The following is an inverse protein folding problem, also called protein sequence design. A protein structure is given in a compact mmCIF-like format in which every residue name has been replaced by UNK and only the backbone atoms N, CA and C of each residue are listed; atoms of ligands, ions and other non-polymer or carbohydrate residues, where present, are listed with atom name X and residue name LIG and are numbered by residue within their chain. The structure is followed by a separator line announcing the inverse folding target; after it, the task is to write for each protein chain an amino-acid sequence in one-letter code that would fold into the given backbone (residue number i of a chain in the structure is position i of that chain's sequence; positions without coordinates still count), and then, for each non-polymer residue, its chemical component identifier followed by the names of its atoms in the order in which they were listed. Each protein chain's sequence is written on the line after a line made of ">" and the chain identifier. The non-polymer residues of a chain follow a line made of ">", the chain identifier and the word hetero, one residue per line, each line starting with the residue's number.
data_IF_329543574120
#
_entry.id   IF_329543574120
#
_cell.length_a   1.000
_cell.length_b   1.000
_cell.length_c   1.000
_cell.angle_alpha   90.00
_cell.angle_beta   90.00
_cell.angle_gamma   90.00
#
_symmetry.space_group_name_H-M   'P 1'
#
loop_
_entity.id
_entity.type
_entity.pdbx_description
1 polymer ?
#
# COMPACT_ATOMS: atom_id res chain seq x y z
N UNK A 1 -1.28 -76.77 11.51
CA UNK A 1 -0.92 -76.55 12.60
C UNK A 1 0.71 -75.45 11.64
N UNK A 2 -0.39 -74.28 10.92
CA UNK A 2 0.85 -73.18 9.82
C UNK A 2 0.77 -71.97 10.73
N UNK A 3 1.97 -71.54 11.63
CA UNK A 3 2.07 -70.54 12.19
C UNK A 3 1.81 -69.42 11.41
N UNK A 4 0.99 -68.24 11.29
CA UNK A 4 1.21 -66.44 10.61
C UNK A 4 2.03 -65.66 11.38
N UNK A 5 2.83 -65.43 10.49
CA UNK A 5 4.00 -64.50 11.56
C UNK A 5 3.40 -62.98 10.61
N UNK A 6 3.03 -61.98 11.66
CA UNK A 6 2.86 -60.54 11.48
C UNK A 6 4.02 -59.65 10.50
N UNK A 7 3.78 -59.25 9.79
CA UNK A 7 4.95 -58.32 9.23
C UNK A 7 4.87 -56.94 10.41
N UNK A 8 5.75 -56.47 10.98
CA UNK A 8 6.11 -55.47 11.32
C UNK A 8 6.24 -54.31 10.36
N UNK A 9 5.63 -53.57 9.83
CA UNK A 9 5.32 -52.55 8.99
C UNK A 9 5.94 -51.41 9.63
N UNK A 10 7.04 -51.28 9.45
CA UNK A 10 8.37 -49.72 9.91
C UNK A 10 7.92 -48.81 8.99
N UNK A 11 6.90 -47.77 9.23
CA UNK A 11 6.75 -46.17 8.92
C UNK A 11 7.69 -45.41 9.18
N UNK A 12 8.52 -44.87 7.97
CA UNK A 12 9.12 -44.08 8.44
C UNK A 12 9.05 -42.55 8.76
N UNK A 13 9.23 -41.81 10.36
CA UNK A 13 8.61 -40.12 10.11
C UNK A 13 9.19 -39.55 9.30
N UNK A 14 8.09 -38.97 8.31
CA UNK A 14 8.42 -37.78 7.59
C UNK A 14 8.25 -36.75 7.89
N UNK A 15 8.26 -35.93 9.39
CA UNK A 15 8.34 -35.01 9.78
C UNK A 15 9.26 -34.51 10.48
N UNK A 16 9.07 -33.29 9.25
CA UNK A 16 10.25 -32.04 10.06
C UNK A 16 11.04 -31.93 8.91
N UNK A 17 10.54 -31.47 8.10
CA UNK A 17 11.39 -30.26 7.05
C UNK A 17 10.70 -29.24 6.26
N UNK A 18 9.68 -28.22 7.49
CA UNK A 18 8.85 -27.03 6.89
C UNK A 18 9.00 -26.32 8.23
N UNK A 19 10.00 -26.12 8.93
CA UNK A 19 10.29 -24.59 9.67
C UNK A 19 10.21 -23.54 8.90
N UNK A 20 9.55 -22.97 8.12
CA UNK A 20 9.61 -21.75 7.42
C UNK A 20 9.39 -20.59 8.15
N UNK A 21 10.99 -20.45 8.73
CA UNK A 21 10.99 -19.07 9.05
C UNK A 21 10.03 -18.14 9.39
N UNK A 22 9.46 -18.47 10.77
CA UNK A 22 8.90 -17.63 11.91
C UNK A 22 9.57 -16.56 12.24
N UNK A 23 9.86 -15.51 11.43
CA UNK A 23 10.92 -14.36 11.89
C UNK A 23 9.77 -13.58 12.69
N UNK A 24 9.79 -14.30 13.99
CA UNK A 24 9.23 -13.27 15.12
C UNK A 24 9.62 -11.72 15.10
N UNK A 25 8.63 -10.91 15.30
CA UNK A 25 9.12 -9.78 16.18
C UNK A 25 10.17 -9.64 16.86
N UNK A 26 10.15 -10.91 17.90
CA UNK A 26 11.39 -11.02 18.65
C UNK A 26 12.37 -10.75 18.07
N UNK A 27 13.08 -10.87 17.17
CA UNK A 27 14.17 -10.97 16.62
C UNK A 27 14.80 -9.31 16.88
N UNK A 28 13.59 -8.70 16.88
CA UNK A 28 14.37 -6.94 16.56
C UNK A 28 14.89 -6.28 18.34
N UNK A 29 14.65 -7.17 18.79
CA UNK A 29 15.17 -7.31 20.22
C UNK A 29 16.81 -7.31 20.50
N UNK A 30 17.42 -7.53 19.09
CA UNK A 30 18.67 -7.68 19.63
C UNK A 30 19.41 -8.06 17.82
N UNK A 31 20.46 -6.75 17.16
CA UNK A 31 20.22 -5.94 18.51
C UNK A 31 19.79 -4.92 18.77
N UNK A 32 19.35 -4.25 19.97
CA UNK A 32 17.79 -3.38 20.10
C UNK A 32 18.12 -1.66 19.06
N UNK A 33 17.52 -0.95 19.19
CA UNK A 33 17.31 0.03 18.74
C UNK A 33 18.00 1.29 19.70
N UNK A 34 18.75 2.08 18.93
CA UNK A 34 19.27 2.31 17.51
C UNK A 34 20.19 1.71 16.86
N UNK A 35 20.53 0.43 17.16
CA UNK A 35 22.04 -0.22 17.01
C UNK A 35 21.52 -1.30 15.58
N UNK A 36 19.86 -0.76 15.49
CA UNK A 36 19.66 -1.83 13.91
C UNK A 36 20.77 -1.33 13.01
N UNK A 37 20.87 -2.32 12.09
CA UNK A 37 21.66 -2.37 10.71
C UNK A 37 20.78 -1.78 9.77
N UNK A 38 21.31 -1.04 8.51
CA UNK A 38 20.39 -0.89 7.50
C UNK A 38 19.81 -1.96 6.94
N UNK A 39 19.87 -3.25 7.09
CA UNK A 39 19.05 -4.46 6.33
C UNK A 39 18.27 -4.68 7.17
N UNK A 40 17.90 -4.62 8.62
CA UNK A 40 16.89 -4.37 9.44
C UNK A 40 16.11 -3.85 9.26
N UNK A 41 16.52 -2.31 9.19
CA UNK A 41 15.94 -1.00 8.74
C UNK A 41 14.81 -1.37 7.64
N UNK A 42 15.55 -1.44 6.24
CA UNK A 42 14.61 -2.21 5.31
C UNK A 42 13.69 -2.93 5.32
N UNK A 43 14.54 -4.17 6.18
CA UNK A 43 13.02 -5.27 6.85
C UNK A 43 11.92 -4.92 7.04
N UNK A 44 12.05 -4.09 8.35
CA UNK A 44 11.16 -3.99 8.97
C UNK A 44 10.16 -2.61 8.33
N UNK A 45 10.51 -1.48 7.30
CA UNK A 45 10.09 -0.72 6.65
C UNK A 45 9.01 -1.73 5.49
N UNK A 46 9.51 -3.48 4.42
CA UNK A 46 9.19 -3.93 3.49
C UNK A 46 9.11 -5.11 3.86
N UNK A 47 9.39 -6.01 4.91
CA UNK A 47 8.82 -7.13 4.41
C UNK A 47 9.16 -7.73 6.92
N UNK A 48 7.79 -7.34 7.02
CA UNK A 48 7.89 -7.57 8.74
C UNK A 48 6.26 -7.96 8.92
N UNK A 49 6.26 -8.39 10.20
CA UNK A 49 5.06 -8.53 10.86
C UNK A 49 4.23 -7.28 10.61
N UNK A 50 4.78 -6.01 10.31
CA UNK A 50 3.85 -4.72 10.02
C UNK A 50 4.15 -4.46 8.58
N UNK A 51 4.48 -4.95 7.97
CA UNK A 51 4.95 -4.39 6.76
C UNK A 51 4.84 -5.86 5.50
N UNK A 52 4.20 -5.71 4.19
CA UNK A 52 3.70 -6.28 3.10
C UNK A 52 4.38 -5.71 1.97
N UNK A 53 4.63 -6.41 1.20
CA UNK A 53 4.70 -5.95 0.08
C UNK A 53 4.26 -6.78 -0.74
N UNK A 54 2.75 -6.03 -2.15
CA UNK A 54 1.46 -6.32 -3.00
C UNK A 54 2.03 -6.57 -3.97
N UNK A 55 2.31 -6.96 -4.79
CA UNK A 55 1.63 -6.37 -6.45
C UNK A 55 0.08 -6.43 -6.36
N UNK A 56 -0.18 -5.47 -7.18
CA UNK A 56 -1.71 -5.43 -7.19
C UNK A 56 -1.84 -4.95 -8.90
N UNK A 57 -3.15 -5.29 -9.62
CA UNK A 57 -3.17 -5.08 -10.67
C UNK A 57 -3.90 -3.73 -10.78
N UNK A 58 -3.80 -2.97 -12.01
CA UNK A 58 -4.26 -1.62 -12.34
C UNK A 58 -5.55 -1.67 -13.30
N UNK A 59 -6.97 -1.12 -13.15
CA UNK A 59 -7.77 -1.16 -13.65
C UNK A 59 -7.79 0.57 -14.68
N UNK A 60 -7.29 0.92 -15.10
CA UNK A 60 -7.37 2.17 -15.76
C UNK A 60 -8.48 2.21 -16.80
N UNK A 61 -9.69 2.86 -16.39
CA UNK A 61 -11.10 3.31 -17.15
C UNK A 61 -10.76 4.43 -17.82
N UNK A 62 -10.31 4.19 -18.87
CA UNK A 62 -10.01 5.11 -19.70
C UNK A 62 -11.55 5.86 -20.10
N UNK A 63 -11.58 6.93 -19.59
CA UNK A 63 -12.90 7.86 -20.42
C UNK A 63 -12.61 8.13 -21.64
N UNK A 64 -13.54 7.28 -22.29
CA UNK A 64 -13.80 7.45 -24.13
C UNK A 64 -13.31 9.06 -24.27
N UNK A 65 -12.26 9.14 -25.30
CA UNK A 65 -12.48 10.54 -25.75
C UNK A 65 -13.65 10.82 -26.41
N UNK A 66 -14.68 11.18 -26.29
CA UNK A 66 -15.84 11.68 -27.32
C UNK A 66 -14.85 12.03 -27.97
N UNK A 67 -14.58 12.03 -29.47
CA UNK A 67 -14.05 13.18 -30.36
C UNK A 67 -14.98 14.52 -30.39
N UNK A 68 -13.95 15.33 -29.88
CA UNK A 68 -14.57 16.64 -29.82
C UNK A 68 -15.01 16.80 -31.14
N UNK A 69 -16.22 16.86 -31.59
CA UNK A 69 -17.06 17.17 -32.73
C UNK A 69 -17.30 18.76 -32.91
N UNK A 70 -17.42 18.87 -34.10
CA UNK A 70 -17.72 20.57 -34.18
C UNK A 70 -18.69 21.55 -33.77
N UNK A 71 -19.12 20.52 -33.26
CA UNK A 71 -20.28 20.93 -32.34
C UNK A 71 -19.85 21.27 -31.28
N UNK A 72 -18.70 21.14 -30.61
CA UNK A 72 -18.35 21.32 -29.32
C UNK A 72 -17.20 22.49 -29.17
N UNK A 73 -16.95 23.24 -29.97
CA UNK A 73 -16.06 24.43 -30.14
C UNK A 73 -17.13 25.72 -30.32
N UNK A 74 -17.26 26.84 -29.51
CA UNK A 74 -18.09 27.54 -29.14
C UNK A 74 -17.37 28.70 -30.88
N UNK A 75 -18.03 28.62 -31.41
CA UNK A 75 -18.71 29.63 -32.97
C UNK A 75 -17.59 28.61 -34.09
N UNK A 76 -17.48 27.57 -34.30
CA UNK A 76 -17.60 26.65 -35.45
C UNK A 76 -18.65 26.02 -36.31
N UNK A 77 -19.83 26.52 -35.75
CA UNK A 77 -21.06 26.47 -36.55
C UNK A 77 -20.83 26.94 -37.78
N UNK A 78 -20.70 25.80 -38.81
CA UNK A 78 -20.88 26.39 -40.19
C UNK A 78 -21.86 27.13 -40.49
N UNK A 79 -22.52 28.64 -40.66
CA UNK A 79 -23.49 29.38 -41.54
C UNK A 79 -23.80 28.78 -42.73
N UNK A 80 -24.64 28.19 -43.30
CA UNK A 80 -24.72 27.26 -44.42
C UNK A 80 -24.42 28.74 -45.75
N UNK A 81 -23.58 29.47 -45.61
CA UNK A 81 -23.38 29.86 -46.97
C UNK A 81 -22.71 29.17 -48.11
N UNK A 82 -23.04 28.87 -49.30
CA UNK A 82 -22.94 27.67 -50.19
C UNK A 82 -22.33 28.88 -51.28
N UNK A 83 -20.74 28.71 -51.65
CA UNK A 83 -20.76 28.58 -52.36
C UNK A 83 -19.87 28.25 -53.61
N UNK A 84 -20.36 27.95 -54.30
CA UNK A 84 -20.11 26.76 -55.52
C UNK A 84 -18.55 27.53 -56.04
N UNK A 85 -17.22 26.64 -55.87
CA UNK A 85 -16.48 26.99 -56.61
C UNK A 85 -14.94 27.18 -55.86
N UNK A 86 -14.65 27.25 -54.43
CA UNK A 86 -13.33 27.06 -53.95
C UNK A 86 -12.89 25.87 -53.54
N UNK A 87 -11.45 25.68 -53.72
CA UNK A 87 -10.62 24.37 -53.83
C UNK A 87 -10.55 24.02 -52.03
N UNK A 88 -10.41 22.76 -52.30
CA UNK A 88 -10.61 22.22 -50.84
C UNK A 88 -9.40 22.16 -49.59
N UNK A 89 -9.35 23.31 -49.40
CA UNK A 89 -8.15 23.89 -48.53
C UNK A 89 -7.98 22.08 -47.26
N UNK A 90 -7.20 21.56 -47.25
CA UNK A 90 -6.83 20.75 -46.35
C UNK A 90 -6.32 21.30 -45.03
N UNK A 91 -6.69 20.78 -43.72
CA UNK A 91 -6.40 21.36 -42.39
C UNK A 91 -5.29 21.08 -42.41
N UNK A 92 -3.98 21.83 -42.23
CA UNK A 92 -2.48 21.42 -41.67
C UNK A 92 -2.52 21.78 -40.37
N UNK A 93 -2.81 20.90 -39.65
CA UNK A 93 -2.55 20.91 -38.01
C UNK A 93 -2.08 19.73 -37.75
N UNK A 94 -0.51 19.36 -37.68
CA UNK A 94 -0.07 18.37 -37.57
C UNK A 94 -0.35 18.06 -36.05
N UNK A 95 -0.89 16.67 -36.10
CA UNK A 95 -0.68 15.78 -34.35
C UNK A 95 0.74 15.21 -34.13
N UNK A 96 1.53 16.38 -33.49
CA UNK A 96 2.74 16.17 -32.78
C UNK A 96 2.41 14.95 -32.24
N UNK A 97 2.50 14.00 -32.30
CA UNK A 97 2.63 12.56 -31.51
C UNK A 97 3.47 12.80 -30.91
N UNK A 98 3.36 13.34 -29.82
CA UNK A 98 3.94 12.75 -28.21
C UNK A 98 3.58 11.34 -28.04
N UNK A 99 5.01 10.69 -27.53
CA UNK A 99 4.46 9.35 -27.32
C UNK A 99 3.88 9.39 -25.94
N UNK A 100 2.07 8.55 -25.79
CA UNK A 100 1.39 8.90 -24.76
C UNK A 100 2.52 7.73 -24.34
N UNK A 101 2.74 8.20 -22.55
CA UNK A 101 3.18 7.55 -21.79
C UNK A 101 2.37 6.40 -21.46
N UNK A 102 2.51 5.05 -21.40
CA UNK A 102 1.71 3.96 -21.28
C UNK A 102 1.90 3.76 -19.74
N UNK A 103 0.36 4.01 -19.38
CA UNK A 103 0.25 3.37 -17.60
C UNK A 103 0.42 1.60 -17.51
N UNK A 104 0.69 2.13 -16.45
CA UNK A 104 1.20 0.94 -15.42
C UNK A 104 0.42 0.03 -15.45
N UNK A 105 0.34 -1.67 -15.61
CA UNK A 105 -0.85 -2.62 -15.74
C UNK A 105 -0.49 -3.19 -14.32
N UNK A 106 0.24 -2.66 -13.51
CA UNK A 106 0.55 -3.29 -12.10
C UNK A 106 1.47 -2.48 -11.14
N UNK A 107 0.92 -2.34 -9.72
CA UNK A 107 1.83 -2.02 -9.07
C UNK A 107 2.27 -2.52 -7.37
N UNK A 108 3.77 -2.30 -7.43
CA UNK A 108 4.33 -3.01 -6.28
C UNK A 108 3.72 -1.88 -4.91
N UNK A 109 3.03 -2.37 -4.18
CA UNK A 109 2.86 -1.85 -3.30
C UNK A 109 3.27 -1.94 -2.37
N UNK A 110 3.70 -1.55 -0.76
CA UNK A 110 4.22 -1.53 0.44
C UNK A 110 2.68 -1.27 1.53
N UNK A 111 1.99 -2.33 2.12
CA UNK A 111 0.98 -1.59 3.14
C UNK A 111 1.92 -1.88 4.39
N UNK A 112 2.00 -0.89 5.16
CA UNK A 112 2.35 -0.92 6.98
C UNK A 112 1.70 -0.56 7.91
N UNK A 113 2.19 -0.66 9.09
CA UNK A 113 1.40 0.23 10.10
C UNK A 113 2.69 1.30 10.46
N UNK A 114 2.13 2.11 10.08
CA UNK A 114 3.14 3.37 10.56
C UNK A 114 2.79 3.63 11.48
N UNK A 115 1.91 3.50 12.19
CA UNK A 115 1.92 3.98 13.72
C UNK A 115 2.73 2.92 14.77
N UNK A 116 2.73 1.80 14.12
CA UNK A 116 3.66 1.07 15.35
C UNK A 116 5.01 1.79 15.69
N UNK A 117 5.75 1.33 16.62
CA UNK A 117 7.28 1.59 17.38
C UNK A 117 7.97 0.93 16.40
N UNK A 118 8.17 0.16 16.07
CA UNK A 118 9.00 -0.95 15.50
C UNK A 118 9.07 0.18 14.05
N UNK A 119 8.00 0.33 13.21
CA UNK A 119 8.22 1.01 11.98
C UNK A 119 8.29 2.25 12.00
N UNK A 120 8.08 3.22 13.29
CA UNK A 120 8.40 4.53 13.21
C UNK A 120 10.14 4.67 13.73
N UNK A 121 10.40 3.54 14.78
CA UNK A 121 12.04 3.60 14.66
C UNK A 121 12.80 2.97 13.63
N UNK A 122 12.17 2.32 12.72
CA UNK A 122 13.21 2.40 11.02
C UNK A 122 12.85 3.57 10.05
N UNK A 123 11.99 4.39 10.29
CA UNK A 123 11.76 5.39 9.25
C UNK A 123 12.81 6.30 9.88
N UNK A 124 12.80 6.49 11.24
CA UNK A 124 13.80 7.21 12.27
C UNK A 124 14.67 7.25 11.66
N UNK A 125 15.15 5.94 12.00
CA UNK A 125 17.17 5.70 11.35
C UNK A 125 17.23 5.84 10.01
N UNK A 126 16.52 5.21 8.98
CA UNK A 126 16.48 5.42 7.64
C UNK A 126 16.55 7.22 7.03
N UNK A 127 15.73 8.13 7.65
CA UNK A 127 15.62 8.86 7.69
C UNK A 127 17.18 10.45 7.75
N UNK A 128 17.56 9.76 9.44
CA UNK A 128 18.45 10.34 9.75
C UNK A 128 19.73 9.22 9.16
N UNK A 129 19.73 8.86 8.95
CA UNK A 129 21.28 8.35 7.88
C UNK A 129 20.90 8.52 6.47
N UNK A 130 19.94 8.83 5.88
CA UNK A 130 19.80 9.25 4.66
C UNK A 130 20.19 10.58 4.65
N UNK A 131 19.63 11.59 5.40
CA UNK A 131 19.60 13.24 5.90
C UNK A 131 21.05 13.28 6.43
N UNK A 132 22.20 12.12 6.84
CA UNK A 132 23.22 12.43 7.65
C UNK A 132 23.26 13.02 8.78
N UNK A 133 21.93 13.11 9.72
CA UNK A 133 21.83 14.22 10.72
C UNK A 133 22.31 13.31 12.04
N UNK A 134 22.66 14.31 12.86
CA UNK A 134 23.05 14.10 14.48
C UNK A 134 22.26 12.48 15.33
N UNK A 135 22.94 11.63 16.06
CA UNK A 135 22.92 10.75 16.23
C UNK A 135 21.54 11.46 17.56
N UNK A 136 21.80 12.17 18.01
CA UNK A 136 21.00 12.51 19.21
C UNK A 136 19.29 12.86 18.77
N UNK A 137 19.47 13.23 17.47
CA UNK A 137 17.88 13.53 16.80
C UNK A 137 17.35 12.43 16.80
N UNK A 138 17.66 11.24 16.73
CA UNK A 138 17.10 10.05 16.41
C UNK A 138 15.81 10.03 17.24
N UNK A 139 15.33 10.06 18.77
CA UNK A 139 14.31 10.46 19.56
C UNK A 139 13.21 11.37 18.51
N UNK A 140 13.56 12.23 18.65
CA UNK A 140 13.08 13.44 18.08
C UNK A 140 12.37 12.95 16.95
N UNK A 141 13.40 12.05 15.46
CA UNK A 141 12.77 11.70 14.73
C UNK A 141 11.57 10.66 14.42
N UNK A 142 11.64 9.61 15.69
CA UNK A 142 10.94 8.71 16.01
C UNK A 142 9.27 9.12 16.56
N UNK A 143 9.11 10.21 16.92
CA UNK A 143 8.21 11.24 17.26
C UNK A 143 7.40 10.76 18.37
N UNK A 144 6.07 11.16 19.08
CA UNK A 144 4.99 10.92 19.66
C UNK A 144 4.19 9.94 19.41
N UNK A 145 3.66 8.96 19.46
CA UNK A 145 2.93 7.42 19.38
C UNK A 145 1.41 8.49 18.94
N UNK A 146 0.99 8.22 17.73
CA UNK A 146 -0.38 8.46 16.80
C UNK A 146 -1.59 8.35 18.11
N UNK A 147 -2.25 9.03 18.28
CA UNK A 147 -4.12 8.47 18.43
C UNK A 147 -4.41 7.84 17.89
N UNK A 148 -4.35 7.78 16.98
CA UNK A 148 -4.71 6.62 15.73
C UNK A 148 -4.23 5.34 15.33
N UNK A 149 -4.39 4.18 14.65
CA UNK A 149 -3.66 3.33 14.19
C UNK A 149 -3.56 3.78 12.59
N UNK A 150 -2.92 3.97 12.01
CA UNK A 150 -2.46 4.39 10.60
C UNK A 150 -1.59 2.99 10.06
N UNK A 151 -2.58 2.90 9.38
CA UNK A 151 -1.84 2.33 8.06
C UNK A 151 -1.67 3.10 6.67
N UNK A 152 0.15 2.64 6.46
CA UNK A 152 0.40 3.22 5.09
C UNK A 152 0.47 2.33 3.77
N UNK A 153 0.07 2.86 2.68
CA UNK A 153 -0.04 2.12 1.04
C UNK A 153 1.07 3.31 0.94
N UNK A 154 2.65 2.56 0.28
CA UNK A 154 3.43 3.44 -0.48
C UNK A 154 3.34 2.80 -1.83
N UNK A 155 4.11 3.31 -2.69
CA UNK A 155 4.45 2.76 -4.45
C UNK A 155 3.02 2.97 -5.45
N UNK A 156 1.99 4.12 -4.78
CA UNK A 156 0.62 4.27 -5.39
C UNK A 156 1.29 5.08 -6.88
N UNK A 157 1.13 4.55 -8.02
CA UNK A 157 1.36 5.70 -8.95
C UNK A 157 0.93 6.64 -8.99
N UNK A 158 1.07 7.75 -9.49
CA UNK A 158 0.90 10.11 -9.04
C UNK A 158 -0.10 10.16 -10.15
N UNK A 159 -0.37 8.83 -10.86
CA UNK A 159 -1.56 9.26 -12.21
C UNK A 159 -2.90 9.19 -11.79
N UNK A 160 -3.31 8.12 -10.35
CA UNK A 160 -4.63 8.30 -9.70
C UNK A 160 -5.04 9.37 -9.15
N UNK A 161 -3.81 10.20 -9.00
CA UNK A 161 -4.08 11.69 -8.21
C UNK A 161 -4.62 12.53 -9.46
N UNK A 162 -4.96 12.19 -10.36
CA UNK A 162 -4.92 13.05 -12.33
C UNK A 162 -6.41 14.07 -11.55
N UNK A 163 -7.27 14.08 -10.25
CA UNK A 163 -8.56 14.40 -9.88
C UNK A 163 -7.79 15.64 -8.79
N UNK A 164 -6.71 15.31 -8.34
CA UNK A 164 -6.28 16.08 -6.75
C UNK A 164 -5.86 14.83 -5.73
N UNK A 165 -4.59 15.49 -4.85
CA UNK A 165 -4.81 14.37 -3.31
C UNK A 165 -5.73 14.15 -3.06
N UNK A 166 -6.62 15.47 -2.83
CA UNK A 166 -7.91 15.22 -1.90
C UNK A 166 -9.07 14.47 -2.52
N UNK A 167 -9.38 13.86 -3.78
CA UNK A 167 -10.06 12.79 -4.35
C UNK A 167 -9.55 11.68 -4.06
N UNK A 168 -8.09 11.33 -3.94
CA UNK A 168 -8.27 10.49 -3.59
C UNK A 168 -7.67 9.89 -1.76
N UNK A 169 -7.80 10.97 -1.14
CA UNK A 169 -7.88 11.04 -0.16
C UNK A 169 -9.58 10.68 0.69
N UNK A 170 -10.23 10.95 0.01
CA UNK A 170 -11.84 10.73 -0.04
C UNK A 170 -12.18 9.18 -0.34
N UNK A 171 -11.85 8.75 -1.76
CA UNK A 171 -11.68 7.33 -2.02
C UNK A 171 -11.04 7.00 -0.80
N UNK A 172 -10.07 6.97 -0.60
CA UNK A 172 -9.13 6.40 0.71
C UNK A 172 -10.09 5.90 1.99
N UNK A 173 -10.71 7.26 2.43
CA UNK A 173 -11.38 7.50 3.54
C UNK A 173 -12.73 6.61 3.68
N UNK A 174 -13.26 6.06 2.43
CA UNK A 174 -14.63 5.47 2.13
C UNK A 174 -14.33 4.07 2.26
N UNK A 175 -13.74 4.19 1.28
CA UNK A 175 -13.21 2.78 0.52
C UNK A 175 -12.01 1.66 1.40
N UNK A 176 -11.90 2.53 2.58
CA UNK A 176 -10.92 1.79 3.68
C UNK A 176 -11.66 0.67 4.84
N UNK A 177 -11.47 -0.20 5.45
CA UNK A 177 -11.53 -0.84 6.37
C UNK A 177 -10.39 -1.63 6.91
N UNK A 178 -10.82 -1.71 8.57
CA UNK A 178 -10.09 -3.04 9.16
C UNK A 178 -11.18 -3.98 9.43
N UNK A 179 -11.05 -5.21 9.09
CA UNK A 179 -11.67 -6.12 9.87
C UNK A 179 -11.08 -7.01 10.75
N UNK A 180 -11.50 -7.25 11.89
CA UNK A 180 -11.07 -8.30 13.04
C UNK A 180 -11.29 -10.03 12.27
N UNK A 181 -10.56 -10.58 13.39
CA UNK A 181 -11.14 -12.43 13.09
C UNK A 181 -12.90 -12.41 13.59
N UNK A 182 -13.02 -11.89 14.36
CA UNK A 182 -14.49 -11.77 15.29
C UNK A 182 -15.30 -11.29 14.02
N UNK A 183 -14.92 -10.22 13.37
CA UNK A 183 -15.97 -9.91 12.39
C UNK A 183 -16.05 -8.05 12.92
N UNK A 184 -15.64 -7.49 13.85
CA UNK A 184 -15.90 -6.32 14.29
C UNK A 184 -15.03 -5.82 13.51
N UNK A 185 -15.84 -4.45 12.99
CA UNK A 185 -15.31 -3.82 11.84
C UNK A 185 -14.63 -1.94 12.20
N UNK A 186 -13.75 -1.87 11.83
CA UNK A 186 -13.18 0.11 12.09
C UNK A 186 -13.02 0.39 11.32
N UNK A 187 -13.89 1.62 10.85
CA UNK A 187 -13.83 2.61 9.89
C UNK A 187 -12.53 3.51 9.69
N UNK A 188 -12.19 4.37 8.99
CA UNK A 188 -11.43 5.50 9.15
C UNK A 188 -11.78 6.54 9.51
N UNK A 189 -11.03 7.59 10.52
CA UNK A 189 -11.45 8.80 10.60
C UNK A 189 -11.08 10.02 9.97
N UNK A 190 -10.09 9.54 8.90
CA UNK A 190 -9.38 9.95 8.01
C UNK A 190 -8.08 9.58 6.91
N UNK A 191 -8.13 10.28 5.83
CA UNK A 191 -6.80 9.72 5.24
C UNK A 191 -6.12 10.37 4.60
N UNK A 192 -4.65 10.54 4.58
CA UNK A 192 -4.10 11.73 3.96
C UNK A 192 -3.28 11.40 2.56
N UNK A 193 -2.67 11.79 1.92
CA UNK A 193 -1.79 11.57 0.70
C UNK A 193 -0.95 12.74 0.96
N UNK A 194 0.31 11.85 0.19
CA UNK A 194 1.33 13.15 -0.06
C UNK A 194 2.12 11.97 -1.58
N UNK A 195 2.64 13.36 -2.19
CA UNK A 195 2.57 13.06 -3.30
C UNK A 195 4.20 13.40 -3.48
N UNK A 196 5.12 12.13 -4.11
CA UNK A 196 6.65 11.88 -4.26
C UNK A 196 7.01 11.27 -5.47
N UNK A 197 7.31 12.54 -6.40
CA UNK A 197 7.76 11.94 -7.37
C UNK A 197 6.89 11.89 -8.42
N UNK A 198 6.83 10.16 -9.30
CA UNK A 198 5.76 9.25 -9.54
C UNK A 198 4.99 8.69 -9.10
N UNK A 199 5.23 8.62 -7.86
CA UNK A 199 4.10 7.34 -6.89
C UNK A 199 3.68 8.53 -5.85
N UNK A 200 2.46 8.28 -5.03
CA UNK A 200 2.03 8.62 -4.11
C UNK A 200 2.12 8.10 -2.55
N UNK A 201 2.30 8.40 -1.33
CA UNK A 201 1.63 7.28 -0.36
C UNK A 201 0.47 8.14 0.60
N UNK A 202 -0.52 6.77 0.96
CA UNK A 202 -1.77 7.24 1.43
C UNK A 202 -1.42 6.79 2.79
N UNK A 203 -1.90 7.29 3.81
CA UNK A 203 -2.00 7.11 5.17
C UNK A 203 -3.53 7.14 5.33
N UNK A 204 -4.08 5.89 5.73
CA UNK A 204 -5.18 5.71 6.51
C UNK A 204 -5.43 5.89 7.57
N UNK A 205 -5.64 6.71 8.69
CA UNK A 205 -6.21 6.67 10.19
C UNK A 205 -7.48 6.24 10.35
N UNK A 206 -7.11 5.07 11.45
CA UNK A 206 -8.51 4.59 12.14
C UNK A 206 -8.08 4.74 13.91
N UNK A 207 -9.47 5.26 14.57
CA UNK A 207 -9.98 5.67 15.74
C UNK A 207 -8.89 4.54 16.69
N UNK A 208 -8.61 5.05 17.70
CA UNK A 208 -8.29 3.91 18.84
C UNK A 208 -8.89 3.51 19.88
N UNK A 209 -10.17 4.07 19.68
CA UNK A 209 -11.20 4.26 20.83
C UNK A 209 -11.65 2.72 21.44
N UNK A 210 -11.79 1.87 20.55
CA UNK A 210 -12.13 0.15 20.66
C UNK A 210 -10.61 -0.30 20.60
N UNK A 211 -9.48 -0.50 21.39
CA UNK A 211 -7.98 -1.29 20.45
C UNK A 211 -8.50 -2.39 20.11
N UNK A 212 -7.61 -3.10 19.20
CA UNK A 212 -7.01 -4.01 18.92
C UNK A 212 -6.53 -4.75 19.81
N UNK A 213 -6.41 -6.21 20.03
CA UNK A 213 -6.53 -6.75 20.80
C UNK A 213 -5.63 -8.54 20.57
N UNK A 214 -4.82 -8.88 20.98
CA UNK A 214 -3.84 -10.07 20.34
C UNK A 214 -5.32 -11.26 20.47
N UNK A 215 -5.72 -11.33 21.53
CA UNK A 215 -6.68 -12.62 21.41
C UNK A 215 -7.67 -12.13 20.00
N UNK A 216 -7.72 -11.84 19.31
CA UNK A 216 -8.43 -11.12 17.92
C UNK A 216 -7.84 -11.85 16.95
N UNK A 217 -6.52 -12.07 16.94
CA UNK A 217 -5.72 -13.10 16.03
C UNK A 217 -4.58 -12.35 15.24
N UNK A 218 -5.97 -11.70 14.28
CA UNK A 218 -5.42 -11.30 13.24
C UNK A 218 -6.53 -9.95 12.74
N UNK A 219 -6.06 -8.77 12.03
CA UNK A 219 -6.66 -7.70 11.25
C UNK A 219 -6.64 -7.98 10.04
N UNK A 220 -7.48 -7.90 9.39
CA UNK A 220 -7.47 -7.20 7.51
C UNK A 220 -7.54 -5.85 7.95
N UNK A 221 -6.82 -5.27 6.79
CA UNK A 221 -6.78 -4.25 6.13
C UNK A 221 -7.87 -4.50 4.79
N UNK A 222 -8.32 -3.67 4.46
CA UNK A 222 -9.23 -4.07 2.64
C UNK A 222 -9.20 -2.34 2.33
N UNK A 223 -8.95 -2.46 1.22
CA UNK A 223 -8.81 -0.74 0.39
C UNK A 223 -9.05 -1.07 -0.69
N UNK A 224 -10.49 -0.15 -0.95
CA UNK A 224 -10.82 0.03 -2.72
C UNK A 224 -10.73 1.31 -3.30
N UNK A 225 -10.12 1.25 -4.33
CA UNK A 225 -8.96 2.41 -4.61
C UNK A 225 -9.73 3.24 -6.16
N UNK A 226 -10.58 2.41 -6.20
CA UNK A 226 -11.41 2.45 -7.86
C UNK A 226 -10.24 1.84 -8.50
N UNK A 227 -8.92 2.32 -9.08
CA UNK A 227 -8.35 1.48 -10.04
C UNK A 227 -7.63 0.40 -9.22
N UNK A 228 -7.64 -0.02 -8.33
CA UNK A 228 -6.94 -1.24 -7.15
C UNK A 228 -7.62 -1.40 -6.25
N UNK A 229 -7.75 -2.44 -5.91
CA UNK A 229 -8.55 -3.31 -4.51
C UNK A 229 -7.03 -3.74 -4.11
N UNK A 230 -7.16 -3.75 -2.32
CA UNK A 230 -6.22 -4.61 -1.71
C UNK A 230 -6.57 -4.99 -0.72
N UNK A 231 -5.96 -5.86 -0.22
CA UNK A 231 -6.42 -7.14 0.94
C UNK A 231 -5.06 -7.61 1.77
N UNK A 232 -4.98 -7.21 3.11
CA UNK A 232 -3.53 -7.46 3.20
C UNK A 232 -4.07 -8.17 5.22
N UNK A 233 -3.82 -8.95 5.22
CA UNK A 233 -4.03 -9.90 6.23
C UNK A 233 -2.86 -9.92 7.18
N UNK A 234 -2.65 -9.01 8.89
CA UNK A 234 -1.62 -9.06 9.91
C UNK A 234 -1.91 -10.02 10.95
N UNK A 235 -1.23 -10.61 11.41
CA UNK A 235 -1.30 -11.60 12.64
C UNK A 235 -0.39 -10.82 14.18
N UNK A 236 -1.73 -10.46 14.50
CA UNK A 236 -0.96 -9.41 15.81
C UNK A 236 -0.35 -10.23 16.75
N UNK A 237 -0.63 -11.93 17.05
CA UNK A 237 0.78 -12.48 17.50
C UNK A 237 2.43 -11.76 17.36
N UNK A 238 2.22 -11.77 16.08
CA UNK A 238 3.61 -12.05 15.57
C UNK A 238 4.00 -10.28 15.26
N UNK A 239 3.19 -9.30 15.74
CA UNK A 239 3.40 -7.81 15.86
C UNK A 239 3.41 -7.34 17.00
N UNK A 240 3.95 -8.38 17.57
CA UNK A 240 4.38 -8.26 19.81
C UNK A 240 5.69 -7.54 19.26
N UNK A 241 6.14 -6.62 19.92
CA UNK A 241 7.55 -5.77 20.07
C UNK A 241 7.30 -5.37 21.45
N UNK A 242 9.21 -5.73 22.34
CA UNK A 242 8.84 -5.22 23.36
C UNK A 242 8.18 -5.81 24.49
N UNK A 243 7.39 -7.14 24.50
CA UNK A 243 6.56 -7.34 24.60
C UNK A 243 4.74 -7.06 24.81
N UNK A 244 4.68 -6.16 23.95
CA UNK A 244 3.07 -5.23 23.74
C UNK A 244 3.20 -5.24 22.44
N UNK A 245 2.10 -5.33 22.18
CA UNK A 245 1.00 -5.29 20.77
C UNK A 245 1.36 -4.10 19.71
N UNK A 246 2.23 -4.06 19.09
CA UNK A 246 2.64 -2.39 18.65
C UNK A 246 1.29 -2.72 17.45
N UNK A 247 0.36 -1.56 17.10
CA UNK A 247 0.16 -0.77 15.69
C UNK A 247 0.28 0.10 15.16
#
# INVERSE_FOLDING_TARGET
>A
MVRRTPLIQVLPPLLALLCAYLASAQDLNKPPFPEWRDSTVLRVLTDSPWSKRVNVPLQWTRRDEQPITYKDVPGADRSPARTPGAPVGGSPIGGIGVPRSKLPSEASLIIRWASALPVRQAVALYKQRDAKLEPSKINELVGVPSPDYIVEIRGVPAEIAHSGAESVELIARQGSLLTTRTGRTIRPSRATVSIQGTTLTIQVHFPRADPLRKEEHSVEFSGNFQIFEVKQTFRLAAMTYLGHLEL
#
